data_IF_972215240774
#
_entry.id   IF_972215240774
#
_cell.length_a   1.000
_cell.length_b   1.000
_cell.length_c   1.000
_cell.angle_alpha   90.00
_cell.angle_beta   90.00
_cell.angle_gamma   90.00
#
_symmetry.space_group_name_H-M   'P 1'
#
loop_
_entity.id
_entity.type
_entity.pdbx_description
1 polymer ?
#
# COMPACT_ATOMS: atom_id res chain seq x y z
N UNK A 1 -30.36 -65.51 2.95
CA UNK A 1 -30.51 -64.12 2.46
C UNK A 1 -28.51 -63.35 2.33
N UNK A 2 -28.17 -63.75 1.00
CA UNK A 2 -28.12 -63.25 -0.40
C UNK A 2 -28.74 -61.93 -0.55
N UNK A 3 -27.79 -61.32 -1.19
CA UNK A 3 -26.69 -61.13 -2.45
C UNK A 3 -25.72 -60.46 -2.05
N UNK A 4 -24.31 -60.64 -2.16
CA UNK A 4 -23.99 -60.66 -3.66
C UNK A 4 -24.42 -59.56 -4.12
N UNK A 5 -23.22 -59.05 -5.77
CA UNK A 5 -21.97 -59.13 -5.71
C UNK A 5 -21.59 -57.70 -6.46
N UNK A 6 -20.56 -56.94 -6.59
CA UNK A 6 -19.26 -57.29 -7.76
C UNK A 6 -18.01 -56.78 -7.57
N UNK A 7 -17.03 -57.17 -7.87
CA UNK A 7 -15.50 -57.57 -8.10
C UNK A 7 -15.31 -56.13 -9.17
N UNK A 8 -14.89 -55.06 -9.35
CA UNK A 8 -12.78 -55.22 -9.28
C UNK A 8 -12.18 -56.28 -10.48
N UNK A 9 -12.16 -55.53 -11.33
CA UNK A 9 -10.69 -55.65 -12.16
C UNK A 9 -10.55 -54.69 -13.30
N UNK A 10 -9.29 -54.20 -13.22
CA UNK A 10 -8.81 -53.35 -14.85
C UNK A 10 -8.55 -54.59 -15.48
N UNK A 11 -8.01 -54.38 -16.96
CA UNK A 11 -6.94 -54.43 -17.37
C UNK A 11 -6.60 -53.09 -19.15
N UNK A 12 -5.21 -52.21 -18.18
CA UNK A 12 -4.47 -52.35 -19.47
C UNK A 12 -4.91 -52.86 -20.93
N UNK A 13 -4.74 -51.97 -22.17
CA UNK A 13 -3.87 -52.34 -23.62
C UNK A 13 -3.90 -50.67 -24.22
N UNK A 14 -3.05 -50.26 -24.10
CA UNK A 14 -2.10 -49.98 -25.38
C UNK A 14 -2.57 -50.04 -26.83
N UNK A 15 -2.59 -48.84 -27.23
CA UNK A 15 -0.92 -48.40 -28.24
C UNK A 15 -1.77 -48.61 -29.58
N UNK A 16 -1.23 -48.48 -31.35
CA UNK A 16 -0.98 -46.50 -31.32
C UNK A 16 -1.17 -46.73 -33.16
N UNK A 17 -0.65 -45.29 -33.42
CA UNK A 17 0.03 -44.96 -34.62
C UNK A 17 -0.52 -45.99 -36.07
N UNK A 18 -1.08 -45.82 -36.76
CA UNK A 18 -0.98 -46.11 -38.69
C UNK A 18 -1.28 -44.81 -38.95
N UNK A 19 -0.85 -43.42 -39.45
CA UNK A 19 -0.06 -43.25 -40.71
C UNK A 19 -1.07 -43.39 -42.20
N UNK A 20 -0.46 -42.63 -42.98
CA UNK A 20 -0.47 -42.29 -44.25
C UNK A 20 -1.68 -42.68 -45.58
N UNK A 21 -2.35 -41.73 -46.30
CA UNK A 21 -2.02 -41.87 -47.42
C UNK A 21 -2.37 -40.57 -47.98
N UNK A 22 -1.37 -39.17 -48.45
CA UNK A 22 -0.95 -38.66 -49.47
C UNK A 22 -1.96 -38.73 -50.75
N UNK A 23 -2.70 -37.55 -50.77
CA UNK A 23 -3.25 -36.94 -51.70
C UNK A 23 -2.60 -36.19 -52.74
N UNK A 24 -1.97 -36.19 -54.37
CA UNK A 24 -1.97 -36.05 -54.77
C UNK A 24 -1.16 -34.53 -54.91
N UNK A 25 -0.32 -33.90 -55.33
CA UNK A 25 0.30 -32.56 -55.58
C UNK A 25 -0.06 -32.95 -57.47
N UNK A 26 -1.40 -32.28 -57.68
CA UNK A 26 -1.47 -31.38 -58.67
C UNK A 26 -0.44 -30.67 -59.23
N UNK A 27 0.54 -30.78 -60.25
CA UNK A 27 1.51 -30.12 -60.76
C UNK A 27 0.85 -28.39 -61.21
N UNK A 28 1.12 -27.72 -59.98
CA UNK A 28 0.82 -25.90 -59.62
C UNK A 28 1.70 -25.71 -61.04
N UNK A 29 1.55 -24.44 -61.35
CA UNK A 29 2.15 -24.14 -62.15
C UNK A 29 3.38 -23.14 -61.46
N UNK A 30 4.38 -22.69 -61.95
CA UNK A 30 5.70 -22.46 -61.35
C UNK A 30 5.25 -21.15 -60.26
N UNK A 31 4.72 -20.40 -61.70
CA UNK A 31 4.22 -18.97 -60.68
C UNK A 31 3.37 -19.10 -59.70
N UNK A 32 2.11 -20.13 -59.57
CA UNK A 32 1.68 -19.98 -58.63
C UNK A 32 2.49 -20.20 -57.56
N UNK A 33 3.46 -20.89 -57.36
CA UNK A 33 4.31 -20.98 -56.21
C UNK A 33 5.30 -19.78 -56.02
N UNK A 34 6.05 -18.72 -56.80
CA UNK A 34 6.31 -17.90 -56.72
C UNK A 34 5.49 -16.82 -56.06
N UNK A 35 4.08 -17.07 -56.57
CA UNK A 35 2.76 -15.65 -55.95
C UNK A 35 2.58 -16.03 -54.22
N UNK A 36 2.17 -17.57 -54.43
CA UNK A 36 2.24 -17.73 -52.98
C UNK A 36 3.64 -17.63 -52.04
N UNK A 37 4.88 -17.87 -52.49
CA UNK A 37 6.05 -17.19 -51.43
C UNK A 37 6.12 -15.91 -51.13
N UNK A 38 5.92 -15.22 -52.08
CA UNK A 38 5.90 -13.79 -52.50
C UNK A 38 5.03 -13.55 -51.20
N UNK A 39 3.84 -13.62 -51.43
CA UNK A 39 2.48 -13.53 -50.62
C UNK A 39 2.92 -13.80 -49.14
N UNK A 40 3.41 -15.45 -48.68
CA UNK A 40 3.83 -15.02 -47.65
C UNK A 40 5.07 -14.67 -47.21
N UNK A 41 6.36 -14.03 -47.96
CA UNK A 41 7.40 -13.38 -47.23
C UNK A 41 6.54 -11.81 -47.10
N UNK A 42 5.94 -11.20 -47.66
CA UNK A 42 4.64 -10.16 -47.65
C UNK A 42 4.38 -9.99 -46.49
N UNK A 43 3.75 -11.12 -45.78
CA UNK A 43 2.49 -11.37 -44.75
C UNK A 43 3.85 -11.72 -43.72
N UNK A 44 4.71 -12.56 -43.67
CA UNK A 44 6.10 -11.99 -42.96
C UNK A 44 6.51 -10.93 -42.17
N UNK A 45 6.95 -10.24 -43.39
CA UNK A 45 7.48 -9.38 -43.84
C UNK A 45 6.35 -7.66 -42.87
N UNK A 46 5.17 -7.71 -43.48
CA UNK A 46 4.70 -7.21 -42.56
C UNK A 46 4.52 -7.60 -40.75
N UNK A 47 4.17 -8.36 -40.44
CA UNK A 47 4.01 -9.27 -39.26
C UNK A 47 5.37 -9.12 -38.71
N UNK A 48 6.95 -8.88 -39.27
CA UNK A 48 8.15 -9.01 -38.52
C UNK A 48 7.94 -7.14 -38.30
N UNK A 49 7.74 -6.19 -39.18
CA UNK A 49 7.97 -5.17 -39.05
C UNK A 49 6.33 -4.10 -38.31
N UNK A 50 5.55 -5.14 -38.09
CA UNK A 50 4.05 -4.57 -36.64
C UNK A 50 4.95 -5.44 -35.40
N UNK A 51 5.89 -6.03 -35.22
CA UNK A 51 6.63 -6.74 -33.72
C UNK A 51 7.37 -5.80 -33.43
N UNK A 52 8.20 -5.35 -34.56
CA UNK A 52 9.50 -4.68 -34.46
C UNK A 52 9.04 -2.95 -34.17
N UNK A 53 8.18 -3.22 -34.72
CA UNK A 53 8.08 -1.41 -34.91
C UNK A 53 7.05 -0.88 -33.58
N UNK A 54 6.95 -1.43 -32.71
CA UNK A 54 6.68 -1.42 -30.97
C UNK A 54 8.14 -0.53 -30.72
N UNK A 55 8.51 0.46 -31.59
CA UNK A 55 9.32 1.48 -31.45
C UNK A 55 8.74 2.07 -29.65
N UNK A 56 9.76 2.23 -28.19
CA UNK A 56 11.39 2.14 -28.65
C UNK A 56 11.10 1.68 -27.03
N UNK A 57 12.80 1.62 -26.68
CA UNK A 57 13.42 1.93 -25.55
C UNK A 57 13.53 3.69 -25.42
N UNK A 58 12.42 4.36 -25.88
CA UNK A 58 12.52 5.46 -24.72
C UNK A 58 12.75 5.29 -23.39
N UNK A 59 13.49 6.11 -22.35
CA UNK A 59 13.59 5.90 -20.92
C UNK A 59 11.90 6.60 -20.96
N UNK A 60 10.93 6.12 -20.27
CA UNK A 60 9.87 6.11 -19.47
C UNK A 60 10.82 6.40 -18.41
N UNK A 61 11.44 7.46 -17.50
CA UNK A 61 11.66 7.92 -16.30
C UNK A 61 9.81 7.82 -15.70
N UNK A 62 9.67 6.53 -15.81
CA UNK A 62 8.45 6.18 -14.54
C UNK A 62 8.58 7.95 -14.17
N UNK A 63 8.06 8.30 -14.28
CA UNK A 63 7.47 9.35 -13.22
C UNK A 63 6.70 9.28 -12.15
N UNK A 64 7.85 8.66 -11.01
CA UNK A 64 7.39 8.03 -9.95
C UNK A 64 6.29 9.82 -9.47
N UNK A 65 5.21 9.21 -9.51
CA UNK A 65 4.30 10.18 -9.07
C UNK A 65 4.51 10.28 -7.39
N UNK A 66 5.60 11.27 -7.29
CA UNK A 66 5.97 11.42 -5.72
C UNK A 66 4.26 11.51 -4.99
N UNK A 67 4.00 11.02 -4.10
CA UNK A 67 3.17 10.89 -3.41
C UNK A 67 2.97 12.84 -3.33
N UNK A 68 1.85 13.15 -3.86
CA UNK A 68 1.73 15.03 -3.72
C UNK A 68 1.08 15.02 -2.42
N UNK A 69 2.55 14.90 -1.39
CA UNK A 69 2.41 15.32 0.24
C UNK A 69 1.55 16.49 -0.14
N UNK A 70 0.47 16.68 0.40
CA UNK A 70 -0.74 17.41 0.20
C UNK A 70 -0.31 18.60 1.53
N UNK A 71 0.63 19.43 1.48
CA UNK A 71 1.32 20.28 1.92
C UNK A 71 -0.10 21.33 2.86
N UNK A 72 -0.67 20.52 4.32
CA UNK A 72 -1.19 21.35 4.78
C UNK A 72 -0.58 22.71 5.40
N UNK A 73 -1.77 23.51 5.48
CA UNK A 73 -1.25 24.91 6.50
C UNK A 73 -0.79 24.61 7.79
N UNK A 74 0.14 25.59 7.74
CA UNK A 74 0.50 25.57 9.63
C UNK A 74 -0.37 25.98 10.37
N UNK A 75 -0.24 25.53 11.51
CA UNK A 75 -1.21 25.73 12.72
C UNK A 75 -1.03 27.45 13.10
N UNK A 76 -2.32 28.06 13.63
CA UNK A 76 -2.22 29.17 14.31
C UNK A 76 -1.10 30.03 15.39
N UNK A 77 -0.30 30.76 14.80
CA UNK A 77 0.67 30.59 15.98
C UNK A 77 0.46 30.98 17.59
N UNK A 78 -0.94 31.03 17.68
CA UNK A 78 -1.11 31.07 19.14
C UNK A 78 -1.52 29.78 19.91
N UNK A 79 -1.41 28.67 19.17
CA UNK A 79 -1.54 26.84 19.50
C UNK A 79 -0.22 27.18 19.85
N UNK A 80 -0.82 26.48 21.47
CA UNK A 80 0.87 26.05 22.07
C UNK A 80 1.04 24.59 21.94
N UNK A 81 1.82 24.07 21.84
CA UNK A 81 1.84 22.84 21.44
C UNK A 81 3.02 22.23 22.55
N UNK A 82 2.75 20.84 24.11
CA UNK A 82 4.38 20.89 24.31
C UNK A 82 3.55 19.42 24.55
N UNK A 83 5.30 18.61 24.63
CA UNK A 83 4.84 16.80 24.70
C UNK A 83 6.23 16.64 25.81
N UNK A 84 5.19 15.44 26.91
CA UNK A 84 5.77 15.49 27.84
C UNK A 84 6.15 14.15 29.01
N UNK A 85 7.36 13.74 29.37
CA UNK A 85 6.59 12.38 30.37
C UNK A 85 5.84 12.49 31.19
N UNK A 86 5.21 12.07 31.61
CA UNK A 86 4.25 11.99 32.74
C UNK A 86 4.94 11.41 33.66
N UNK A 87 4.66 12.64 35.18
CA UNK A 87 4.81 12.39 36.20
C UNK A 87 4.25 11.34 37.04
N UNK A 88 3.32 10.65 36.77
CA UNK A 88 2.23 9.80 37.75
C UNK A 88 2.10 8.07 36.58
N UNK A 89 2.59 7.97 35.52
CA UNK A 89 2.14 7.14 34.76
C UNK A 89 3.58 6.67 34.26
N UNK A 90 4.57 5.69 34.39
CA UNK A 90 5.34 4.97 33.79
C UNK A 90 5.10 4.92 32.01
N UNK A 91 6.34 4.66 31.73
CA UNK A 91 6.74 5.10 30.32
C UNK A 91 5.16 5.64 29.56
N UNK A 92 4.83 6.88 30.02
CA UNK A 92 3.53 7.27 29.15
C UNK A 92 3.95 8.81 29.06
N UNK A 93 3.68 9.42 27.88
CA UNK A 93 4.02 11.02 27.67
C UNK A 93 2.49 11.59 27.68
N UNK A 94 2.59 12.99 27.83
CA UNK A 94 1.52 13.15 27.81
C UNK A 94 1.44 14.60 26.38
N UNK A 95 0.79 15.08 25.88
CA UNK A 95 0.57 15.91 24.68
C UNK A 95 0.10 17.00 25.36
N UNK A 96 0.18 18.09 25.36
CA UNK A 96 -0.49 19.01 25.78
C UNK A 96 -1.00 20.08 24.77
N UNK A 97 -2.00 21.09 24.46
CA UNK A 97 -2.71 21.54 23.23
C UNK A 97 -3.35 23.09 24.33
N UNK A 98 -2.58 24.21 23.83
CA UNK A 98 -3.16 25.02 24.49
C UNK A 98 -4.12 26.18 23.44
N UNK A 99 -4.87 27.01 24.04
CA UNK A 99 -5.03 28.40 23.02
C UNK A 99 -5.68 27.82 21.63
N UNK A 100 -6.82 26.95 21.78
CA UNK A 100 -7.51 26.51 20.89
C UNK A 100 -8.51 27.39 20.66
N UNK A 101 -9.49 28.20 21.44
CA UNK A 101 -10.22 28.87 22.08
C UNK A 101 -11.11 29.21 21.03
N UNK A 102 -11.98 27.56 20.93
CA UNK A 102 -13.26 27.11 20.39
C UNK A 102 -12.95 27.15 18.76
N UNK A 103 -11.75 27.59 18.39
CA UNK A 103 -11.41 27.53 16.81
C UNK A 103 -11.71 25.99 16.09
N UNK A 104 -11.09 24.90 16.83
CA UNK A 104 -10.72 23.95 16.47
C UNK A 104 -12.08 22.65 16.88
N UNK A 105 -12.78 21.84 15.82
CA UNK A 105 -13.85 20.93 16.04
C UNK A 105 -12.74 19.38 16.20
N UNK A 106 -11.70 19.46 15.93
CA UNK A 106 -11.21 18.05 16.06
C UNK A 106 -10.09 17.72 16.13
N UNK A 107 -8.92 16.95 16.39
CA UNK A 107 -7.52 17.17 16.65
C UNK A 107 -7.22 15.04 16.59
N UNK A 108 -6.59 15.51 15.09
CA UNK A 108 -5.77 14.14 15.17
C UNK A 108 -4.25 14.38 15.16
N UNK A 109 -4.06 12.78 15.71
CA UNK A 109 -2.70 13.12 16.42
C UNK A 109 -1.39 11.69 15.46
N UNK A 110 -0.71 11.77 15.35
CA UNK A 110 0.52 10.68 15.06
C UNK A 110 1.80 10.87 15.90
N UNK A 111 2.35 10.01 16.52
CA UNK A 111 3.40 9.92 17.24
C UNK A 111 4.51 8.80 16.71
N UNK A 112 5.33 9.36 16.45
CA UNK A 112 6.49 8.02 15.81
C UNK A 112 7.42 8.37 16.90
N UNK A 113 8.28 7.10 17.25
CA UNK A 113 9.31 6.90 18.57
C UNK A 113 10.36 5.43 17.88
N UNK A 114 11.18 5.52 18.20
CA UNK A 114 12.38 4.22 18.03
C UNK A 114 12.27 3.35 19.57
N UNK A 115 12.13 2.40 19.60
CA UNK A 115 12.54 1.66 20.74
C UNK A 115 13.38 0.34 20.19
N UNK A 116 14.44 0.13 20.79
CA UNK A 116 15.17 -0.95 20.58
C UNK A 116 16.02 -1.13 19.24
N UNK A 117 15.86 -0.42 18.44
CA UNK A 117 16.27 0.25 16.78
C UNK A 117 15.14 -0.23 15.80
N UNK A 118 13.70 -0.39 16.55
CA UNK A 118 12.53 -0.53 15.56
C UNK A 118 11.73 1.04 15.79
N UNK A 119 11.13 1.43 14.39
CA UNK A 119 10.36 2.35 14.52
C UNK A 119 9.09 2.14 15.01
N UNK A 120 8.50 2.83 16.03
CA UNK A 120 7.02 2.36 15.99
C UNK A 120 6.12 3.93 16.65
N UNK A 121 4.68 3.80 16.12
CA UNK A 121 4.00 5.02 16.19
C UNK A 121 2.89 4.27 16.67
N UNK A 122 2.06 5.21 17.15
CA UNK A 122 0.65 5.96 18.29
C UNK A 122 -0.20 6.77 17.23
N UNK A 123 -1.44 6.48 16.91
CA UNK A 123 -2.13 7.64 15.83
C UNK A 123 -3.44 7.42 16.58
N UNK A 124 -4.25 8.49 16.53
CA UNK A 124 -5.87 8.78 16.99
C UNK A 124 -6.82 7.74 16.32
N UNK A 125 -6.56 7.16 14.88
CA UNK A 125 -6.98 5.82 13.95
C UNK A 125 -7.81 6.80 13.15
N UNK A 126 -8.44 5.79 12.83
CA UNK A 126 -9.74 6.40 11.73
C UNK A 126 -10.36 8.03 12.26
N UNK A 127 -10.65 8.20 13.37
CA UNK A 127 -11.60 8.91 14.38
C UNK A 127 -10.80 10.22 14.97
N UNK A 128 -10.41 11.42 14.68
CA UNK A 128 -10.08 12.69 15.12
C UNK A 128 -10.60 12.86 16.73
N UNK A 129 -10.14 13.07 17.65
CA UNK A 129 -11.04 13.59 18.37
C UNK A 129 -11.55 15.29 19.22
N UNK A 130 -12.51 14.79 19.41
CA UNK A 130 -13.60 16.03 19.16
C UNK A 130 -13.23 16.91 20.39
N UNK A 131 -12.61 18.29 19.86
CA UNK A 131 -12.36 19.48 20.77
C UNK A 131 -13.19 20.69 20.90
N UNK A 132 -14.48 20.49 20.35
CA UNK A 132 -15.04 21.29 20.04
C UNK A 132 -15.56 22.31 21.38
N UNK A 133 -15.03 23.95 21.16
CA UNK A 133 -15.93 24.66 22.16
C UNK A 133 -14.67 24.30 23.38
N UNK A 134 -13.81 23.73 23.07
CA UNK A 134 -12.36 23.69 23.90
C UNK A 134 -11.20 24.64 23.77
N UNK A 135 -10.57 24.98 24.88
CA UNK A 135 -8.97 26.16 25.06
C UNK A 135 -8.15 25.09 25.07
N UNK A 136 -8.08 23.82 25.80
CA UNK A 136 -7.11 23.37 26.28
C UNK A 136 -7.47 21.59 25.76
N UNK A 137 -6.38 20.93 25.45
CA UNK A 137 -6.38 19.09 24.88
C UNK A 137 -5.61 18.77 25.86
N UNK A 138 -5.87 17.37 25.92
CA UNK A 138 -4.39 16.82 26.92
C UNK A 138 -4.71 15.52 26.73
N UNK A 139 -3.54 14.83 26.27
CA UNK A 139 -3.49 13.38 25.96
C UNK A 139 -2.24 12.85 26.32
N UNK A 140 -2.38 11.89 27.23
CA UNK A 140 -1.70 10.58 27.44
C UNK A 140 -1.60 9.60 26.43
N UNK A 141 -0.33 9.02 25.92
CA UNK A 141 -0.36 8.17 25.14
C UNK A 141 1.09 7.43 26.12
N UNK A 142 0.92 5.91 26.11
CA UNK A 142 1.32 4.82 26.97
C UNK A 142 2.23 4.46 25.28
N UNK A 143 3.46 4.69 26.01
CA UNK A 143 4.61 4.10 24.59
C UNK A 143 5.16 2.28 25.01
N UNK A 144 4.58 1.38 24.27
CA UNK A 144 4.64 -0.17 24.24
C UNK A 144 3.35 -0.92 23.53
N UNK A 145 3.17 -1.79 23.95
CA UNK A 145 2.26 -2.76 23.43
C UNK A 145 1.26 -3.31 24.13
N UNK A 146 -0.05 -3.26 24.19
CA UNK A 146 -0.88 -3.50 24.80
C UNK A 146 -1.60 -4.66 24.02
N UNK A 147 -1.62 -6.16 24.63
CA UNK A 147 -2.72 -7.27 24.56
C UNK A 147 -3.13 -7.60 25.62
N UNK A 148 -5.20 -7.75 25.18
CA UNK A 148 -5.60 -7.56 26.16
C UNK A 148 -5.76 -6.68 27.58
N UNK A 149 -5.27 -7.40 28.32
CA UNK A 149 -5.33 -6.68 29.58
C UNK A 149 -3.44 -6.40 29.86
N UNK A 150 -2.73 -6.73 29.14
CA UNK A 150 -1.79 -6.70 29.44
C UNK A 150 -0.63 -5.89 28.98
N UNK A 151 -0.30 -4.62 29.38
CA UNK A 151 0.77 -3.81 28.67
C UNK A 151 2.18 -4.41 28.60
N UNK A 152 3.00 -4.32 27.77
CA UNK A 152 4.68 -4.15 27.69
C UNK A 152 5.09 -3.01 27.30
N UNK A 153 6.15 -2.80 28.09
CA UNK A 153 6.51 -1.26 28.21
C UNK A 153 8.02 -0.84 27.13
N UNK A 154 7.75 -0.16 25.76
CA UNK A 154 8.90 0.16 25.35
C UNK A 154 9.80 0.53 25.97
N UNK A 155 11.29 0.30 26.32
CA UNK A 155 12.32 0.84 26.80
C UNK A 155 13.48 1.75 26.23
N UNK A 156 13.82 2.74 26.61
CA UNK A 156 14.65 3.21 25.85
C UNK A 156 14.52 4.74 24.89
N UNK A 157 13.61 5.19 25.06
CA UNK A 157 13.12 6.09 24.00
C UNK A 157 13.47 7.36 24.12
N UNK A 158 14.24 8.00 23.76
CA UNK A 158 14.67 9.26 23.72
C UNK A 158 14.68 10.35 23.38
N UNK A 159 13.42 10.04 21.88
CA UNK A 159 13.07 10.96 20.99
C UNK A 159 11.80 10.98 20.64
N UNK A 160 10.81 11.80 20.47
CA UNK A 160 9.83 11.11 19.51
C UNK A 160 9.18 12.62 18.85
N UNK A 161 8.58 11.82 17.67
CA UNK A 161 8.28 12.54 16.77
C UNK A 161 6.55 13.04 16.50
N UNK A 162 6.04 14.17 16.93
CA UNK A 162 4.58 14.38 17.47
C UNK A 162 3.86 15.35 15.83
N UNK A 163 3.26 14.98 15.39
CA UNK A 163 2.33 15.20 14.45
C UNK A 163 1.33 15.58 14.60
N UNK A 164 0.17 16.61 14.50
CA UNK A 164 -1.53 17.30 14.94
C UNK A 164 -1.75 17.41 13.70
N UNK A 165 -2.62 17.19 13.59
CA UNK A 165 -3.53 17.49 12.23
C UNK A 165 -4.91 18.24 12.89
N UNK A 166 -5.10 19.53 12.44
CA UNK A 166 -6.32 19.93 13.65
C UNK A 166 -7.58 20.15 12.49
N UNK A 167 -8.46 20.09 12.57
CA UNK A 167 -9.43 20.64 11.76
C UNK A 167 -10.47 21.75 12.51
N UNK A 168 -10.46 22.62 11.63
CA UNK A 168 -12.00 23.92 12.10
C UNK A 168 -13.17 23.52 12.42
N UNK A 169 -13.86 24.53 11.88
CA UNK A 169 -15.20 24.89 11.81
C UNK A 169 -16.11 24.57 10.37
N UNK A 170 -15.08 25.51 9.56
CA UNK A 170 -15.15 25.27 8.08
C UNK A 170 -14.99 24.19 7.35
N UNK A 171 -14.36 22.86 8.42
CA UNK A 171 -13.67 21.66 7.77
C UNK A 171 -12.20 22.09 7.22
N UNK A 172 -11.87 23.13 6.85
CA UNK A 172 -10.01 23.43 6.86
C UNK A 172 -8.82 22.74 7.95
N UNK A 173 -8.24 21.96 7.30
CA UNK A 173 -6.88 21.55 8.25
C UNK A 173 -6.00 22.09 8.18
N UNK A 174 -4.91 21.91 9.72
CA UNK A 174 -4.15 22.65 9.72
C UNK A 174 -3.37 21.58 10.16
N UNK A 175 -1.84 21.31 10.55
CA UNK A 175 -0.82 20.73 10.87
C UNK A 175 0.34 21.62 11.71
N UNK A 176 0.99 20.59 12.84
CA UNK A 176 1.78 21.20 13.75
C UNK A 176 2.87 19.88 13.64
N UNK A 177 3.99 20.20 13.66
CA UNK A 177 5.06 18.69 13.36
C UNK A 177 5.99 19.20 14.28
N UNK A 178 6.95 18.76 14.90
CA UNK A 178 8.18 18.80 16.31
C UNK A 178 8.32 17.69 17.00
N UNK A 179 9.71 17.48 16.85
CA UNK A 179 10.21 16.41 17.85
C UNK A 179 10.77 16.94 18.90
N UNK A 180 10.92 16.12 19.59
CA UNK A 180 11.21 15.99 21.19
C UNK A 180 11.70 15.37 21.95
N UNK A 181 12.51 15.85 22.71
CA UNK A 181 13.82 15.12 23.35
C UNK A 181 12.86 14.24 25.10
N UNK A 182 13.16 13.41 25.18
CA UNK A 182 12.57 12.64 26.16
C UNK A 182 12.61 13.08 27.46
#
# INVERSE_FOLDING_TARGET
>A
MELQEDQLQDPVLENPLEKENVGEVKKKNPLLFIILGLLVLLILGFFLVRVFSSKGKENAVVKEEQPIEEVLAPVDPSIQVDLTKSKTKDNTVVITVKGLGGKYTSIGYELQYESGGVGKGVTSGSKPLDVTGQDTFEREIYLGTCSKNVCKPDLGVTKVALVLEFTDKDNKKSQFSKDYEL
#
